data_IF_053341630210
#
_entry.id   IF_053341630210
#
_cell.length_a   1.000
_cell.length_b   1.000
_cell.length_c   1.000
_cell.angle_alpha   90.00
_cell.angle_beta   90.00
_cell.angle_gamma   90.00
#
_symmetry.space_group_name_H-M   'P 1'
#
loop_
_entity.id
_entity.type
_entity.pdbx_description
1 polymer ?
#
# COMPACT_ATOMS: atom_id res chain seq x y z
N UNK A 1 -8.72 8.68 13.89
CA UNK A 1 -7.93 9.09 15.16
C UNK A 1 -6.62 9.52 14.67
N UNK A 2 -5.89 9.15 15.47
CA UNK A 2 -4.20 9.76 15.20
C UNK A 2 -3.44 8.22 15.07
N UNK A 3 -3.92 6.81 14.89
CA UNK A 3 -3.49 6.04 14.76
C UNK A 3 -3.92 5.18 12.87
N UNK A 4 -3.23 4.10 12.42
CA UNK A 4 -3.68 3.54 11.56
C UNK A 4 -4.87 2.91 11.51
N UNK A 5 -5.51 2.25 10.49
CA UNK A 5 -7.10 2.03 10.20
C UNK A 5 -6.38 -0.04 10.45
N UNK A 6 -5.06 -0.30 11.36
CA UNK A 6 -4.70 -1.50 11.60
C UNK A 6 -4.99 -1.51 12.70
N UNK A 7 -5.40 -0.36 13.90
CA UNK A 7 -5.44 -0.53 15.51
C UNK A 7 -6.92 -1.10 15.36
N UNK A 8 -7.78 -0.74 14.34
CA UNK A 8 -9.29 -1.03 14.75
C UNK A 8 -9.70 -2.20 13.73
N UNK A 9 -8.66 -2.93 13.24
CA UNK A 9 -9.19 -3.81 11.93
C UNK A 9 -8.72 -4.99 13.39
N UNK A 10 -9.63 -6.08 12.59
CA UNK A 10 -9.80 -7.27 13.25
C UNK A 10 -8.86 -8.74 12.80
N UNK A 11 -8.51 -7.92 11.67
CA UNK A 11 -7.85 -9.19 11.14
C UNK A 11 -5.63 -9.59 11.83
N UNK A 12 -6.09 -10.58 11.34
CA UNK A 12 -4.51 -11.13 12.32
C UNK A 12 -3.38 -11.03 11.45
N UNK A 13 -2.40 -10.42 11.82
CA UNK A 13 -1.36 -10.01 11.37
C UNK A 13 0.11 -10.80 11.96
N UNK A 14 0.20 -11.60 10.95
CA UNK A 14 2.01 -12.20 11.00
C UNK A 14 2.92 -11.68 10.16
N UNK A 15 3.24 -10.79 10.00
CA UNK A 15 4.82 -10.29 9.23
C UNK A 15 5.18 -11.15 8.40
N UNK A 16 4.76 -11.31 7.47
CA UNK A 16 4.88 -12.34 6.53
C UNK A 16 5.44 -11.29 4.89
N UNK A 17 6.69 -11.79 4.26
CA UNK A 17 7.29 -10.79 3.58
C UNK A 17 5.90 -11.43 2.36
N UNK A 18 5.67 -10.69 1.37
CA UNK A 18 4.98 -10.98 0.49
C UNK A 18 5.75 -10.79 -0.99
N UNK A 19 5.29 -12.23 -2.02
CA UNK A 19 5.84 -12.34 -3.07
C UNK A 19 5.18 -12.09 -4.36
N UNK A 20 3.97 -11.80 -4.39
CA UNK A 20 3.13 -10.81 -5.30
C UNK A 20 1.91 -10.43 -4.52
N UNK A 21 1.59 -9.40 -5.84
CA UNK A 21 0.36 -8.64 -5.10
C UNK A 21 -0.92 -9.13 -6.26
N UNK A 22 -1.86 -9.19 -5.94
CA UNK A 22 -2.76 -9.09 -6.53
C UNK A 22 -3.70 -8.55 -6.56
N UNK A 23 -4.90 -8.39 -7.87
CA UNK A 23 -5.71 -7.84 -7.81
C UNK A 23 -7.21 -8.39 -7.22
N UNK A 24 -8.30 -7.47 -6.39
CA UNK A 24 -9.30 -7.94 -5.93
C UNK A 24 -10.00 -9.00 -6.60
N UNK A 25 -9.98 -9.13 -7.98
CA UNK A 25 -10.98 -10.61 -8.38
C UNK A 25 -10.30 -11.53 -8.60
N UNK A 26 -8.91 -11.67 -8.64
CA UNK A 26 -8.06 -12.52 -8.60
C UNK A 26 -8.15 -13.91 -7.80
N UNK A 27 -8.28 -13.48 -6.65
CA UNK A 27 -8.25 -14.51 -5.24
C UNK A 27 -9.60 -14.09 -4.87
N UNK A 28 -9.55 -14.98 -4.13
CA UNK A 28 -10.73 -14.97 -2.56
C UNK A 28 -10.43 -14.98 -1.56
N UNK A 29 -9.79 -13.93 -0.85
CA UNK A 29 -9.15 -13.92 0.17
C UNK A 29 -9.64 -14.77 1.51
N UNK A 30 -8.49 -15.36 2.36
CA UNK A 30 -8.84 -15.73 3.74
C UNK A 30 -9.68 -14.61 4.65
N UNK A 31 -10.82 -14.95 5.24
CA UNK A 31 -11.19 -13.65 6.01
C UNK A 31 -10.80 -13.31 7.56
N UNK A 32 -9.87 -14.19 7.21
CA UNK A 32 -9.10 -13.56 9.09
C UNK A 32 -7.80 -12.70 8.82
N UNK A 33 -7.07 -13.85 7.90
CA UNK A 33 -5.55 -13.72 7.47
C UNK A 33 -5.58 -11.90 7.05
N UNK A 34 -4.63 -10.94 7.32
CA UNK A 34 -4.45 -9.94 7.00
C UNK A 34 -4.16 -9.76 5.74
N UNK A 35 -5.10 -9.24 4.93
CA UNK A 35 -5.70 -8.97 3.17
C UNK A 35 -3.99 -8.29 2.68
N UNK A 36 -3.31 -7.34 3.15
CA UNK A 36 -2.57 -6.51 2.66
C UNK A 36 -1.23 -8.50 2.63
N UNK A 37 -0.94 -9.24 3.70
CA UNK A 37 0.08 -10.27 3.59
C UNK A 37 -0.33 -11.24 2.74
N UNK A 38 -1.53 -11.64 2.67
CA UNK A 38 -1.96 -11.97 1.37
C UNK A 38 -1.85 -11.88 -0.42
N UNK A 39 -1.51 -10.49 -0.15
CA UNK A 39 -0.82 -9.75 -1.33
C UNK A 39 -2.22 -9.18 -1.81
N UNK A 40 -2.78 -8.52 -1.19
CA UNK A 40 -4.17 -7.92 -1.59
C UNK A 40 -3.33 -6.57 -1.02
N UNK A 41 -3.34 -5.13 -1.83
CA UNK A 41 -2.89 -3.88 -1.51
C UNK A 41 -3.98 -3.36 -0.63
N UNK A 42 -3.95 -3.18 0.69
CA UNK A 42 -4.63 -2.54 1.45
C UNK A 42 -3.92 -1.34 1.98
N UNK A 43 -4.62 -0.05 1.78
CA UNK A 43 -4.45 1.20 2.35
C UNK A 43 -4.24 1.48 4.17
N UNK A 44 -4.56 0.33 4.65
CA UNK A 44 -4.67 0.36 5.84
C UNK A 44 -3.75 0.83 7.28
N UNK A 45 -2.59 0.93 7.08
CA UNK A 45 -1.19 1.22 7.28
C UNK A 45 -1.11 2.67 7.13
N UNK A 46 -1.62 2.78 5.98
CA UNK A 46 -1.07 4.84 5.97
C UNK A 46 -2.03 5.22 5.53
N UNK A 47 -3.35 4.92 6.66
CA UNK A 47 -4.52 5.34 6.79
C UNK A 47 -5.10 5.40 8.26
N UNK A 48 -5.57 6.96 8.30
CA UNK A 48 -6.13 6.95 9.66
C UNK A 48 -7.26 6.34 10.33
N UNK A 49 -7.41 5.57 11.38
CA UNK A 49 -7.77 5.40 12.07
C UNK A 49 -9.65 6.12 12.41
N UNK A 50 -10.74 5.50 12.43
CA UNK A 50 -11.88 6.40 13.20
C UNK A 50 -13.06 5.77 12.10
N UNK A 51 -12.95 4.88 10.96
CA UNK A 51 -13.63 3.92 10.69
C UNK A 51 -14.15 2.73 10.91
N UNK A 52 -13.57 2.19 12.06
CA UNK A 52 -13.68 0.50 12.29
C UNK A 52 -13.37 -0.45 10.76
N UNK A 53 -12.03 -0.17 10.47
CA UNK A 53 -11.98 -0.77 9.42
C UNK A 53 -12.87 -1.61 8.38
N UNK A 54 -14.29 -0.94 8.26
CA UNK A 54 -15.50 -1.37 7.77
C UNK A 54 -14.92 -2.06 5.90
N UNK A 55 -13.81 -1.73 5.47
CA UNK A 55 -13.74 -2.56 4.31
C UNK A 55 -12.93 -3.86 4.56
N UNK A 56 -11.49 -3.66 5.11
CA UNK A 56 -11.47 -5.39 5.42
C UNK A 56 -12.28 -5.87 6.24
N UNK A 57 -13.52 -5.90 6.92
CA UNK A 57 -14.43 -7.09 7.26
C UNK A 57 -15.11 -7.44 6.48
N UNK A 58 -15.18 -6.80 5.16
CA UNK A 58 -16.07 -7.30 4.39
C UNK A 58 -15.22 -7.64 3.03
N UNK A 59 -13.91 -7.99 3.59
CA UNK A 59 -13.16 -8.60 2.35
C UNK A 59 -12.33 -7.93 1.35
N UNK A 60 -12.73 -6.74 1.85
CA UNK A 60 -11.82 -5.62 0.92
C UNK A 60 -10.82 -4.95 0.96
N UNK A 61 -9.47 -4.82 0.61
CA UNK A 61 -8.77 -3.64 0.98
C UNK A 61 -8.94 -2.60 1.17
N UNK A 62 -8.69 -2.13 2.41
CA UNK A 62 -8.74 -0.15 2.81
C UNK A 62 -8.07 0.42 1.68
N UNK A 63 -9.25 1.54 1.16
CA UNK A 63 -8.80 2.38 -0.05
C UNK A 63 -7.98 3.69 0.54
N UNK A 64 -8.37 3.88 1.70
CA UNK A 64 -7.39 5.34 2.45
C UNK A 64 -7.97 6.15 2.20
N UNK A 65 -9.06 6.38 2.28
CA UNK A 65 -10.43 7.71 1.96
C UNK A 65 -10.03 8.83 3.59
N UNK A 66 -9.52 8.00 4.24
CA UNK A 66 -9.77 9.18 5.77
C UNK A 66 -8.35 9.76 5.84
N UNK A 67 -7.24 9.40 4.88
CA UNK A 67 -6.30 10.43 4.58
C UNK A 67 -4.44 9.46 5.87
N UNK A 68 -3.99 10.44 5.72
CA UNK A 68 -2.15 9.95 6.57
C UNK A 68 -2.84 10.20 8.16
N UNK A 69 -2.41 8.97 8.56
CA UNK A 69 -2.67 9.09 10.12
C UNK A 69 -1.47 11.05 10.30
N UNK A 70 -1.47 10.77 12.19
CA UNK A 70 -0.41 11.75 12.40
C UNK A 70 0.47 11.43 12.35
N UNK A 71 1.39 12.42 12.03
CA UNK A 71 2.93 12.84 12.07
C UNK A 71 3.26 12.12 10.25
N UNK A 72 2.68 11.77 9.36
CA UNK A 72 2.57 11.59 8.24
C UNK A 72 2.23 12.48 6.95
N UNK A 73 3.01 12.66 6.39
CA UNK A 73 3.30 14.03 5.14
C UNK A 73 2.49 13.44 4.06
N UNK A 74 2.87 12.20 3.64
CA UNK A 74 2.37 11.76 2.29
C UNK A 74 1.76 10.48 2.75
N UNK A 75 0.21 9.93 2.29
CA UNK A 75 -0.17 9.00 2.50
C UNK A 75 0.69 7.46 1.54
N UNK A 76 0.14 8.29 0.12
CA UNK A 76 1.16 7.49 -0.71
C UNK A 76 2.75 6.89 -0.50
N UNK A 77 3.91 7.95 -0.03
CA UNK A 77 5.18 7.37 0.11
C UNK A 77 4.80 7.14 1.18
N UNK A 78 4.29 6.91 1.81
CA UNK A 78 3.82 6.17 3.48
C UNK A 78 3.95 4.47 3.21
N UNK A 79 2.45 4.68 2.21
CA UNK A 79 2.32 3.11 1.53
C UNK A 79 3.30 2.58 0.61
N UNK A 80 4.60 3.31 -0.05
CA UNK A 80 5.01 2.69 -0.69
C UNK A 80 6.19 2.55 -0.06
N UNK A 81 6.92 3.14 1.13
CA UNK A 81 7.62 2.99 2.14
C UNK A 81 7.27 1.49 2.66
N UNK A 82 5.96 1.13 3.39
CA UNK A 82 5.68 -0.11 3.68
C UNK A 82 5.31 -1.18 2.46
N UNK A 83 4.99 -1.44 1.72
CA UNK A 83 5.44 -1.74 0.65
C UNK A 83 6.73 -2.22 0.55
N UNK A 84 7.91 -1.32 0.20
CA UNK A 84 9.56 -1.96 -0.12
C UNK A 84 9.85 -2.86 1.25
N UNK A 85 9.29 -2.50 2.22
CA UNK A 85 9.25 -2.76 3.44
C UNK A 85 9.41 -4.58 3.47
N UNK A 86 8.02 -4.93 2.51
CA UNK A 86 7.78 -6.09 3.25
C UNK A 86 7.59 -7.37 1.59
N UNK A 87 8.36 -6.77 0.46
CA UNK A 87 8.75 -7.22 -0.36
C UNK A 87 9.59 -8.43 -0.43
N UNK A 88 9.03 -9.71 -0.73
CA UNK A 88 10.00 -10.89 -0.88
C UNK A 88 11.17 -10.49 -2.03
N UNK A 89 11.70 -9.65 -2.08
CA UNK A 89 12.60 -9.68 -3.57
C UNK A 89 13.99 -9.99 -3.89
N UNK A 90 14.50 -10.94 -2.39
CA UNK A 90 16.09 -10.96 -2.01
C UNK A 90 16.53 -10.80 -1.10
N UNK A 91 17.86 -10.99 -1.08
CA UNK A 91 18.52 -10.18 0.27
C UNK A 91 19.93 -9.63 -0.46
N UNK A 92 20.75 -8.85 0.71
CA UNK A 92 21.78 -8.31 0.46
C UNK A 92 23.06 -9.18 -0.15
N UNK A 93 23.24 -10.65 -0.51
CA UNK A 93 24.37 -11.19 -0.72
C UNK A 93 23.68 -11.42 -2.06
N UNK A 94 22.38 -11.09 -2.92
CA UNK A 94 22.58 -11.38 -4.34
C UNK A 94 23.32 -10.22 -5.34
N UNK A 95 23.27 -10.38 -6.07
CA UNK A 95 23.90 -9.84 -7.28
C UNK A 95 23.04 -8.46 -7.57
N UNK A 96 23.57 -7.80 -7.99
CA UNK A 96 22.48 -6.01 -8.05
C UNK A 96 21.63 -6.13 -8.85
N UNK A 97 21.66 -6.26 -9.84
CA UNK A 97 20.81 -7.01 -11.91
C UNK A 97 20.09 -7.93 -11.27
N UNK A 98 20.45 -8.98 -10.20
CA UNK A 98 19.36 -10.05 -10.18
C UNK A 98 18.44 -9.62 -9.12
N UNK A 99 18.90 -9.15 -8.05
CA UNK A 99 17.99 -8.43 -7.12
C UNK A 99 16.87 -7.40 -7.53
N UNK A 100 17.56 -6.20 -8.46
CA UNK A 100 16.64 -5.27 -9.32
C UNK A 100 15.65 -5.84 -10.34
N UNK A 101 16.08 -7.11 -11.02
CA UNK A 101 15.08 -7.89 -11.77
C UNK A 101 14.15 -8.47 -10.99
N UNK A 102 14.34 -9.45 -9.75
CA UNK A 102 13.37 -9.79 -9.02
C UNK A 102 12.12 -8.54 -7.94
N UNK A 103 12.83 -7.18 -7.76
CA UNK A 103 12.01 -6.70 -7.32
C UNK A 103 11.10 -5.58 -8.47
N UNK A 104 11.41 -5.94 -9.68
CA UNK A 104 10.76 -5.10 -10.66
C UNK A 104 9.47 -6.54 -11.43
N UNK A 105 10.09 -7.12 -11.06
CA UNK A 105 8.79 -8.26 -11.00
C UNK A 105 7.40 -8.55 -10.45
N UNK A 106 7.82 -8.42 -8.88
CA UNK A 106 6.83 -7.77 -7.96
C UNK A 106 6.10 -6.61 -7.96
N UNK A 107 7.44 -5.40 -7.81
CA UNK A 107 6.27 -4.23 -8.69
C UNK A 107 5.50 -4.12 -9.27
N UNK A 108 5.45 -4.78 -11.02
CA UNK A 108 5.32 -4.82 -11.72
C UNK A 108 4.00 -6.13 -11.49
N UNK A 109 3.50 -6.67 -10.42
CA UNK A 109 1.95 -7.09 -10.12
C UNK A 109 1.07 -5.70 -9.94
N UNK A 110 1.79 -4.52 -9.33
CA UNK A 110 0.84 -3.65 -8.68
C UNK A 110 0.35 -3.04 -9.66
N UNK A 111 -1.11 -3.60 -10.33
CA UNK A 111 -1.45 -2.84 -11.81
C UNK A 111 -1.02 -1.23 -11.61
N UNK A 112 -1.70 -0.41 -10.91
CA UNK A 112 -1.56 1.09 -10.49
C UNK A 112 -0.96 1.72 -9.39
N UNK A 113 -0.17 1.63 -8.96
CA UNK A 113 0.83 2.78 -7.73
C UNK A 113 -0.36 3.94 -7.46
N UNK A 114 0.02 5.47 -8.82
CA UNK A 114 -0.43 6.73 -8.49
C UNK A 114 -1.63 5.99 -7.92
N UNK A 115 -2.67 5.38 -9.08
CA UNK A 115 -4.34 5.90 -8.66
C UNK A 115 -4.74 5.04 -7.10
N UNK A 116 -3.69 3.97 -6.91
CA UNK A 116 -3.80 2.70 -5.47
C UNK A 116 -3.38 3.79 -4.46
N UNK A 117 -2.46 3.85 -4.60
CA UNK A 117 -1.47 5.18 -3.28
C UNK A 117 -2.14 6.13 -3.36
N UNK A 118 -2.38 7.48 -3.98
CA UNK A 118 -2.72 8.83 -4.33
C UNK A 118 -4.34 8.51 -4.15
N UNK A 119 -5.48 8.11 -4.38
CA UNK A 119 -6.60 7.83 -4.58
C UNK A 119 -7.63 8.78 -4.33
N UNK A 120 -6.89 9.25 -3.08
CA UNK A 120 -7.70 10.29 -2.19
C UNK A 120 -6.67 11.77 -1.78
N UNK A 121 -5.26 11.27 -1.94
CA UNK A 121 -4.43 11.98 -1.91
C UNK A 121 -3.71 13.08 -2.53
N UNK A 122 -3.59 12.19 -3.97
CA UNK A 122 -3.04 13.25 -4.72
C UNK A 122 -2.62 14.82 -4.64
N UNK A 123 -3.59 15.60 -4.56
CA UNK A 123 -3.93 16.75 -4.45
C UNK A 123 -2.80 17.14 -3.18
N UNK A 124 -2.56 16.12 -1.66
CA UNK A 124 -1.58 16.29 -1.45
C UNK A 124 -0.43 16.35 -1.35
N UNK A 125 -0.39 15.47 -2.02
CA UNK A 125 0.82 14.91 -2.01
C UNK A 125 2.01 15.41 -2.40
N UNK A 126 3.80 14.57 -2.09
CA UNK A 126 4.70 15.81 -2.25
C UNK A 126 5.08 15.36 -3.64
N UNK A 127 4.34 14.57 -4.97
CA UNK A 127 4.63 14.58 -5.98
C UNK A 127 4.35 15.78 -6.74
N UNK A 128 3.60 16.36 -6.47
CA UNK A 128 2.68 17.67 -6.86
C UNK A 128 2.05 17.99 -7.99
N UNK A 129 1.64 18.31 -8.50
CA UNK A 129 1.80 19.02 -9.82
C UNK A 129 2.51 18.60 -10.92
N UNK A 130 2.43 17.51 -11.81
CA UNK A 130 3.93 17.52 -12.72
C UNK A 130 3.26 18.89 -13.77
N UNK A 131 4.75 19.68 -13.44
CA UNK A 131 5.07 20.90 -14.72
C UNK A 131 5.14 20.40 -16.14
N UNK A 132 3.79 20.02 -16.29
CA UNK A 132 3.90 19.85 -18.04
C UNK A 132 4.28 21.10 -18.45
N UNK A 133 5.02 20.98 -18.79
CA UNK A 133 6.43 22.22 -19.33
C UNK A 133 5.60 23.22 -20.26
N UNK A 134 4.59 24.05 -19.91
CA UNK A 134 3.75 25.19 -20.21
C UNK A 134 3.13 26.14 -18.85
N UNK A 135 3.91 25.85 -18.05
CA UNK A 135 3.51 26.74 -16.89
C UNK A 135 4.33 28.05 -16.27
N UNK A 136 4.82 28.62 -16.85
CA UNK A 136 4.84 29.99 -16.87
C UNK A 136 3.76 31.35 -16.97
N UNK A 137 3.53 31.52 -16.10
CA UNK A 137 2.90 32.86 -15.69
C UNK A 137 3.12 32.96 -14.06
#
# INVERSE_FOLDING_TARGET
>A
GTSAVCDECDRIKSEKMIDRFYRPYEIIPDPEQCLLEQGLICMGLATRDGCGALCPSVGIGCRGCYGPPEGVIDQGGKMLSAVASVLNAGDETMEEAELEHKIQEVIDTIADPAGTFYRFSMAHSILRRVKNGKGDK
#
